data_IF_442112945812
#
_entry.id   IF_442112945812
#
_cell.length_a   1.000
_cell.length_b   1.000
_cell.length_c   1.000
_cell.angle_alpha   90.00
_cell.angle_beta   90.00
_cell.angle_gamma   90.00
#
_symmetry.space_group_name_H-M   'P 1'
#
loop_
_entity.id
_entity.type
_entity.pdbx_description
1 polymer ?
#
# COMPACT_ATOMS: atom_id res chain seq x y z
N UNK A 1 1.28 -46.86 -27.40
CA UNK A 1 1.91 -47.96 -26.08
C UNK A 1 2.79 -48.29 -26.87
N UNK A 2 4.26 -47.99 -27.31
CA UNK A 2 5.45 -48.87 -27.83
C UNK A 2 6.93 -47.81 -27.67
N UNK A 3 7.24 -48.58 -26.50
CA UNK A 3 8.43 -48.65 -25.65
C UNK A 3 9.76 -48.78 -26.20
N UNK A 4 10.37 -48.26 -27.31
CA UNK A 4 11.98 -48.86 -27.68
C UNK A 4 13.52 -48.11 -26.71
N UNK A 5 13.27 -48.97 -25.79
CA UNK A 5 14.55 -48.55 -24.73
C UNK A 5 16.10 -48.54 -26.07
N UNK A 6 16.76 -47.72 -25.74
CA UNK A 6 18.29 -47.82 -26.37
C UNK A 6 19.61 -47.56 -25.17
N UNK A 7 20.67 -48.50 -25.21
CA UNK A 7 20.92 -47.98 -24.42
C UNK A 7 22.28 -46.90 -23.89
N UNK A 8 22.63 -46.50 -22.95
CA UNK A 8 23.75 -45.75 -22.45
C UNK A 8 25.06 -46.07 -23.30
N UNK A 9 25.91 -45.49 -23.83
CA UNK A 9 27.45 -45.25 -24.04
C UNK A 9 28.37 -44.14 -23.68
N UNK A 10 29.17 -43.95 -22.90
CA UNK A 10 29.68 -42.84 -22.61
C UNK A 10 30.88 -42.55 -23.81
N UNK A 11 31.48 -41.58 -23.26
CA UNK A 11 31.86 -39.94 -23.86
C UNK A 11 32.17 -39.92 -24.99
N UNK A 12 31.84 -38.96 -26.21
CA UNK A 12 32.74 -38.54 -27.20
C UNK A 12 33.40 -36.73 -26.55
N UNK A 13 34.31 -36.71 -26.92
CA UNK A 13 35.55 -35.60 -26.69
C UNK A 13 34.65 -34.64 -27.79
N UNK A 14 34.06 -33.07 -27.13
CA UNK A 14 34.03 -32.14 -27.89
C UNK A 14 34.63 -30.87 -27.49
N UNK A 15 34.92 -30.34 -28.53
CA UNK A 15 36.08 -29.45 -28.66
C UNK A 15 34.88 -27.78 -28.92
N UNK A 16 35.29 -27.03 -27.75
CA UNK A 16 34.90 -25.90 -28.27
C UNK A 16 35.39 -24.64 -28.19
N UNK A 17 34.78 -23.81 -29.51
CA UNK A 17 35.73 -22.77 -29.41
C UNK A 17 34.69 -21.36 -28.90
N UNK A 18 35.74 -20.95 -27.77
CA UNK A 18 35.25 -20.17 -26.87
C UNK A 18 34.09 -18.83 -27.34
N UNK A 19 33.38 -18.41 -27.19
CA UNK A 19 32.49 -17.37 -27.08
C UNK A 19 32.61 -16.77 -25.20
N UNK A 20 33.11 -15.72 -25.52
CA UNK A 20 33.17 -15.24 -23.71
C UNK A 20 31.72 -14.98 -23.87
N UNK A 21 30.63 -15.37 -23.17
CA UNK A 21 29.49 -15.06 -22.81
C UNK A 21 29.78 -14.02 -21.30
N UNK A 22 29.90 -12.27 -22.11
CA UNK A 22 30.09 -11.16 -21.24
C UNK A 22 28.58 -11.50 -20.17
N UNK A 23 28.67 -12.13 -19.40
CA UNK A 23 27.40 -11.51 -18.36
C UNK A 23 27.72 -10.68 -17.84
N UNK A 24 26.82 -9.08 -18.45
CA UNK A 24 26.75 -8.25 -17.38
C UNK A 24 26.36 -8.35 -15.96
N UNK A 25 26.66 -8.67 -14.75
CA UNK A 25 26.58 -8.24 -13.75
C UNK A 25 25.48 -7.28 -13.75
N UNK A 26 24.11 -7.43 -13.84
CA UNK A 26 22.89 -6.79 -12.41
C UNK A 26 23.56 -6.17 -11.33
N UNK A 27 24.01 -4.94 -11.33
CA UNK A 27 24.21 -4.16 -10.33
C UNK A 27 23.88 -4.27 -8.97
N UNK A 28 24.70 -5.01 -7.67
CA UNK A 28 23.94 -5.24 -6.73
C UNK A 28 23.10 -4.12 -6.20
N UNK A 29 21.52 -4.65 -5.34
CA UNK A 29 21.02 -3.78 -4.96
C UNK A 29 21.54 -2.51 -4.02
N UNK A 30 21.80 -1.13 -4.63
CA UNK A 30 22.23 0.14 -3.62
C UNK A 30 21.43 0.20 -2.42
N UNK A 31 21.98 0.16 -1.49
CA UNK A 31 21.13 0.06 -0.45
C UNK A 31 20.44 1.14 -0.22
N UNK A 32 18.87 0.72 -0.12
CA UNK A 32 17.97 1.58 0.03
C UNK A 32 18.04 2.66 0.53
N UNK A 33 18.68 4.21 0.26
CA UNK A 33 19.03 5.75 1.69
C UNK A 33 17.48 5.25 2.37
N UNK A 34 17.78 4.96 3.57
CA UNK A 34 16.49 5.65 4.78
C UNK A 34 16.49 6.64 4.98
N UNK A 35 16.92 8.02 4.41
CA UNK A 35 16.99 8.92 4.38
C UNK A 35 15.52 9.72 3.09
N UNK A 36 15.13 8.70 2.11
CA UNK A 36 14.13 9.03 1.54
C UNK A 36 13.05 9.08 2.34
N UNK A 37 11.93 10.02 1.80
CA UNK A 37 10.14 10.05 2.47
C UNK A 37 9.99 9.16 1.71
N UNK A 38 8.01 8.90 1.91
CA UNK A 38 7.58 8.15 0.98
C UNK A 38 6.42 9.00 0.14
N UNK A 39 6.61 8.73 -0.99
CA UNK A 39 5.62 8.98 -2.32
C UNK A 39 4.40 8.12 -2.78
N UNK A 40 3.70 9.36 -3.28
CA UNK A 40 2.53 8.22 -3.38
C UNK A 40 3.14 7.91 -4.46
N UNK A 41 2.62 6.70 -5.50
CA UNK A 41 2.63 5.45 -6.36
C UNK A 41 1.74 4.68 -6.75
N UNK A 42 0.41 5.15 -7.64
CA UNK A 42 -0.29 4.28 -7.29
C UNK A 42 -1.43 4.15 -6.39
N UNK A 43 -2.05 2.92 -6.45
CA UNK A 43 -2.49 2.62 -5.10
C UNK A 43 -2.18 2.60 -4.14
N UNK A 44 -0.43 2.39 -4.28
CA UNK A 44 0.62 2.29 -2.90
C UNK A 44 1.84 3.40 -2.56
N UNK A 45 2.66 3.68 -1.57
CA UNK A 45 3.20 4.00 -1.07
C UNK A 45 4.66 3.39 -1.33
N UNK A 46 5.58 4.60 -1.65
CA UNK A 46 6.85 3.99 -2.06
C UNK A 46 7.97 4.82 -1.72
N UNK A 47 9.18 3.90 -1.39
CA UNK A 47 10.59 4.72 -0.83
C UNK A 47 11.06 4.66 -1.66
N UNK A 48 12.06 5.40 -2.59
CA UNK A 48 12.14 4.98 -3.93
C UNK A 48 12.45 4.14 -4.56
N UNK A 49 12.81 3.29 -4.91
CA UNK A 49 12.03 2.42 -5.93
C UNK A 49 11.57 1.00 -5.23
N UNK A 50 11.38 1.14 -3.86
CA UNK A 50 10.32 -0.44 -3.30
C UNK A 50 9.10 0.39 -2.88
N UNK A 51 8.24 -0.59 -3.57
CA UNK A 51 7.24 -0.48 -2.46
C UNK A 51 6.66 -0.52 -1.05
N UNK A 52 6.37 0.35 -0.43
CA UNK A 52 6.08 0.56 0.60
C UNK A 52 4.46 -0.31 1.41
N UNK A 53 4.85 -1.08 2.40
CA UNK A 53 3.47 -1.99 2.74
C UNK A 53 4.15 -0.94 4.08
N UNK A 54 2.87 -0.46 4.77
CA UNK A 54 2.48 -0.01 6.00
C UNK A 54 2.14 -1.35 7.06
N UNK A 55 3.71 -1.58 7.99
CA UNK A 55 2.77 -2.55 8.73
C UNK A 55 2.72 -1.81 10.13
N UNK A 56 1.95 -1.02 10.86
CA UNK A 56 1.45 -0.22 11.41
C UNK A 56 1.20 -0.77 12.97
N UNK A 57 1.56 -0.05 14.06
CA UNK A 57 1.03 -0.11 15.71
C UNK A 57 0.63 1.51 15.66
N UNK A 58 -0.51 1.90 16.56
CA UNK A 58 -1.02 2.76 16.99
C UNK A 58 0.36 3.21 18.68
N UNK A 59 0.55 4.37 18.91
CA UNK A 59 1.75 5.03 20.12
C UNK A 59 1.09 6.29 20.73
N UNK A 60 0.49 5.45 21.87
CA UNK A 60 -0.06 6.76 22.87
C UNK A 60 -1.60 6.79 22.56
N UNK A 61 -2.25 7.65 23.11
CA UNK A 61 -1.90 8.42 23.98
C UNK A 61 -1.60 8.11 25.18
N UNK A 62 -0.81 8.77 25.99
CA UNK A 62 -0.10 8.24 27.28
C UNK A 62 -0.15 9.02 28.45
N UNK A 63 0.38 9.20 29.77
CA UNK A 63 -0.29 10.08 30.92
C UNK A 63 0.98 11.11 30.82
N UNK A 64 0.79 12.10 30.66
CA UNK A 64 1.89 13.53 30.05
C UNK A 64 2.53 13.06 31.92
N UNK A 65 4.16 13.37 30.73
CA UNK A 65 5.45 13.45 31.99
C UNK A 65 5.06 14.59 32.64
N UNK A 66 6.16 14.91 33.62
CA UNK A 66 6.55 15.72 35.11
C UNK A 66 6.78 16.83 34.07
N UNK A 67 6.86 16.97 32.66
CA UNK A 67 7.41 17.73 31.88
C UNK A 67 6.34 18.21 31.01
N UNK A 68 5.78 17.92 31.02
CA UNK A 68 3.88 17.80 30.16
C UNK A 68 3.97 17.00 28.85
N UNK A 69 5.39 16.60 28.86
CA UNK A 69 5.50 15.74 27.71
C UNK A 69 4.33 14.49 27.09
N UNK A 70 4.20 14.36 26.22
CA UNK A 70 2.88 13.63 25.48
C UNK A 70 3.78 11.87 25.50
N UNK A 71 4.49 11.43 25.20
CA UNK A 71 5.18 10.56 25.46
C UNK A 71 6.33 10.28 26.00
N UNK A 72 6.17 8.76 26.69
CA UNK A 72 7.48 8.22 27.70
C UNK A 72 8.57 8.92 27.59
N UNK A 73 9.67 8.50 28.28
CA UNK A 73 10.86 8.93 28.45
C UNK A 73 11.50 8.47 27.01
N UNK A 74 12.60 8.87 26.31
CA UNK A 74 13.52 8.60 25.43
C UNK A 74 13.84 6.80 25.19
N UNK A 75 14.37 6.60 26.86
CA UNK A 75 15.05 5.43 26.38
C UNK A 75 13.63 4.62 26.71
N UNK A 76 12.54 4.76 26.62
CA UNK A 76 11.10 3.77 26.98
C UNK A 76 10.70 3.63 25.18
N UNK A 77 10.89 4.95 24.75
CA UNK A 77 10.52 5.13 23.35
C UNK A 77 11.02 4.27 22.47
N UNK A 78 13.03 4.09 22.36
CA UNK A 78 13.47 3.63 21.96
C UNK A 78 13.85 1.99 22.25
N UNK A 79 13.31 1.57 23.47
CA UNK A 79 13.21 0.19 23.74
C UNK A 79 11.70 -0.45 22.88
N UNK A 80 10.63 0.39 23.23
CA UNK A 80 9.56 -0.03 22.38
C UNK A 80 9.85 -0.11 21.18
N UNK A 81 10.62 0.84 20.17
CA UNK A 81 10.34 1.15 18.84
C UNK A 81 11.64 0.25 18.42
N UNK A 82 12.25 -0.30 18.51
CA UNK A 82 13.62 -1.64 18.91
C UNK A 82 12.40 -3.01 18.55
N UNK A 83 11.83 -3.08 20.05
CA UNK A 83 10.79 -4.33 19.51
C UNK A 83 9.88 -4.52 18.52
N UNK A 84 9.40 -3.16 18.43
CA UNK A 84 8.73 -2.92 16.99
C UNK A 84 9.29 -2.92 15.73
N UNK A 85 10.33 -3.12 15.91
CA UNK A 85 11.21 -3.29 14.35
C UNK A 85 11.79 -4.68 14.30
N UNK A 86 11.86 -5.09 15.16
CA UNK A 86 12.11 -6.38 15.58
C UNK A 86 11.28 -7.70 15.14
N UNK A 87 10.17 -6.99 15.27
CA UNK A 87 8.88 -7.72 14.99
C UNK A 87 7.69 -7.24 14.24
N UNK A 88 8.43 -6.80 12.61
CA UNK A 88 8.04 -6.67 11.29
C UNK A 88 7.32 -5.26 11.20
N UNK A 89 7.46 -4.51 12.63
CA UNK A 89 6.64 -3.32 12.27
C UNK A 89 7.39 -2.16 11.51
N UNK A 90 7.19 -1.39 10.36
CA UNK A 90 7.60 -0.74 9.92
C UNK A 90 7.07 0.74 9.84
N UNK A 91 5.85 1.23 10.93
CA UNK A 91 5.23 2.61 10.84
C UNK A 91 4.88 2.29 12.47
N UNK A 92 4.58 3.74 12.85
CA UNK A 92 3.93 3.86 14.15
C UNK A 92 2.83 4.88 13.60
N UNK A 93 2.12 5.32 14.21
CA UNK A 93 0.73 6.30 14.12
C UNK A 93 0.60 6.96 15.42
N UNK A 94 1.12 8.44 15.63
CA UNK A 94 0.50 8.89 16.42
C UNK A 94 -0.91 10.07 16.75
N UNK A 95 -1.22 10.17 17.78
CA UNK A 95 -1.96 11.07 18.01
C UNK A 95 -2.07 12.68 18.47
N UNK A 96 -0.51 13.00 18.74
CA UNK A 96 0.08 14.29 18.60
C UNK A 96 1.09 14.39 17.79
N UNK A 97 1.52 15.84 17.54
CA UNK A 97 3.14 16.06 16.85
C UNK A 97 4.07 15.79 17.61
N UNK A 98 5.31 14.46 17.26
CA UNK A 98 6.23 14.15 18.23
C UNK A 98 6.40 14.86 17.66
N UNK A 99 7.82 15.01 19.64
CA UNK A 99 8.98 15.80 19.33
C UNK A 99 9.93 15.29 18.39
N UNK A 100 10.91 15.80 17.82
CA UNK A 100 11.85 15.98 16.96
C UNK A 100 12.82 14.72 17.68
N UNK A 101 13.62 14.85 18.64
CA UNK A 101 14.09 13.65 19.35
C UNK A 101 13.32 11.69 19.39
N UNK A 102 12.12 12.14 19.13
CA UNK A 102 10.74 10.75 18.77
C UNK A 102 11.00 10.50 17.35
N UNK A 103 10.95 11.47 16.15
CA UNK A 103 11.64 11.41 15.16
C UNK A 103 12.32 10.46 14.57
N UNK A 104 13.54 10.82 15.53
CA UNK A 104 15.62 10.46 15.55
C UNK A 104 15.27 9.45 15.73
N UNK A 105 14.71 8.72 16.96
CA UNK A 105 14.49 7.15 17.08
C UNK A 105 13.87 6.65 16.33
N UNK A 106 12.88 6.81 16.31
CA UNK A 106 11.73 6.31 15.06
C UNK A 106 12.80 6.06 13.29
N UNK A 107 13.23 6.93 13.10
CA UNK A 107 14.52 6.97 11.62
C UNK A 107 15.26 5.99 12.12
N UNK A 108 16.11 5.98 12.68
CA UNK A 108 17.21 4.75 13.66
C UNK A 108 16.35 3.51 13.96
N UNK A 109 15.52 2.97 14.52
CA UNK A 109 15.21 2.42 14.23
C UNK A 109 14.03 1.68 13.34
N UNK A 110 14.31 2.09 11.92
CA UNK A 110 14.08 2.53 10.40
C UNK A 110 12.50 2.42 10.64
N UNK A 111 11.54 3.21 11.50
CA UNK A 111 10.10 3.06 11.83
C UNK A 111 10.18 4.32 10.70
N UNK A 112 8.73 4.86 10.12
CA UNK A 112 7.79 5.75 9.57
C UNK A 112 7.00 6.20 10.93
N UNK A 113 6.61 7.73 10.73
CA UNK A 113 6.08 8.15 11.63
C UNK A 113 4.53 8.64 10.87
N UNK A 114 2.98 8.58 11.27
CA UNK A 114 1.66 8.80 10.58
C UNK A 114 1.72 9.68 11.75
N UNK A 115 1.89 10.97 11.52
CA UNK A 115 1.58 12.26 12.91
C UNK A 115 0.19 12.21 12.65
N UNK A 116 -0.68 12.58 13.98
CA UNK A 116 -1.50 13.31 14.26
C UNK A 116 -1.65 14.10 14.89
N UNK A 117 -2.52 15.05 14.42
CA UNK A 117 -2.56 16.66 14.93
C UNK A 117 -3.87 16.90 15.61
N UNK A 118 -4.62 16.34 15.80
CA UNK A 118 -5.62 16.29 16.99
C UNK A 118 -6.56 17.56 16.59
N UNK A 119 -7.11 18.07 15.40
CA UNK A 119 -7.83 19.01 14.96
C UNK A 119 -9.47 19.23 15.47
N UNK A 120 -9.70 17.74 15.76
CA UNK A 120 -11.13 17.18 15.72
C UNK A 120 -11.60 18.02 17.22
N UNK A 121 -12.89 17.98 17.68
CA UNK A 121 -13.38 18.14 18.83
C UNK A 121 -14.62 17.89 18.87
N UNK A 122 -15.02 17.00 20.26
CA UNK A 122 -16.47 16.09 20.22
C UNK A 122 -17.67 16.89 20.57
N UNK A 123 -17.91 18.45 20.61
CA UNK A 123 -18.40 19.32 21.09
C UNK A 123 -18.54 20.58 19.04
N UNK A 124 -19.29 21.18 19.14
CA UNK A 124 -19.98 22.10 18.21
C UNK A 124 -18.96 23.27 17.87
N UNK A 125 -17.74 23.60 17.13
CA UNK A 125 -17.26 24.38 17.44
C UNK A 125 -16.81 25.32 16.51
N UNK A 126 -16.86 25.21 14.28
CA UNK A 126 -16.91 25.77 13.22
C UNK A 126 -17.77 26.96 13.69
N UNK A 127 -18.58 27.40 14.33
CA UNK A 127 -19.53 28.93 14.54
C UNK A 127 -18.60 29.47 15.15
N UNK A 128 -17.39 29.06 16.37
CA UNK A 128 -16.33 29.41 17.15
C UNK A 128 -14.96 30.14 16.65
N UNK A 129 -14.69 31.01 15.67
CA UNK A 129 -14.10 31.70 14.93
C UNK A 129 -12.68 31.67 15.75
N UNK A 130 -12.48 31.98 16.89
CA UNK A 130 -11.46 31.91 17.85
C UNK A 130 -11.07 30.27 17.85
N UNK A 131 -11.90 29.15 18.27
CA UNK A 131 -11.50 27.88 18.32
C UNK A 131 -11.01 27.25 17.17
N UNK A 132 -11.26 27.95 15.57
CA UNK A 132 -11.03 27.29 14.95
C UNK A 132 -9.96 27.97 13.63
N UNK A 133 -9.41 29.06 14.59
CA UNK A 133 -7.99 29.49 14.96
C UNK A 133 -6.44 29.35 15.47
N UNK A 134 -7.41 28.94 16.77
CA UNK A 134 -6.45 28.07 17.19
C UNK A 134 -6.01 26.50 17.14
N UNK A 135 -7.01 26.05 16.31
CA UNK A 135 -7.47 24.71 15.54
C UNK A 135 -6.29 24.64 14.48
N UNK A 136 -6.42 25.31 13.45
CA UNK A 136 -5.38 25.97 12.47
C UNK A 136 -3.84 26.06 12.98
N UNK A 137 -3.51 26.96 13.98
CA UNK A 137 -2.25 27.32 14.80
C UNK A 137 -2.03 25.67 14.78
N UNK A 138 -2.43 25.30 15.79
CA UNK A 138 -2.42 23.68 16.54
C UNK A 138 -1.52 22.41 14.93
N UNK A 139 -2.28 23.04 14.16
CA UNK A 139 -2.07 21.89 12.34
C UNK A 139 -0.51 22.28 12.22
N UNK A 140 -0.65 23.67 12.20
CA UNK A 140 0.77 24.59 11.54
C UNK A 140 1.71 24.12 12.43
N UNK A 141 1.67 24.70 13.37
CA UNK A 141 2.80 24.01 14.48
C UNK A 141 3.28 22.56 14.35
N UNK A 142 2.12 22.14 14.58
CA UNK A 142 2.77 20.53 14.56
C UNK A 142 3.57 19.76 13.01
N UNK A 143 3.01 20.93 11.86
CA UNK A 143 3.71 20.40 10.69
C UNK A 143 4.99 21.10 10.71
N UNK A 144 4.67 22.29 11.14
CA UNK A 144 6.15 22.52 11.10
C UNK A 144 7.50 21.98 12.25
N UNK A 145 6.97 21.25 13.21
CA UNK A 145 7.59 20.70 13.91
C UNK A 145 8.49 19.55 13.68
N UNK A 146 7.65 19.20 12.75
CA UNK A 146 8.10 17.17 12.10
C UNK A 146 8.30 17.92 10.32
N UNK A 147 8.50 19.04 9.80
CA UNK A 147 8.78 19.06 8.62
C UNK A 147 10.00 18.79 7.89
N UNK A 148 9.86 17.70 7.16
CA UNK A 148 10.88 17.55 6.32
C UNK A 148 11.73 16.57 7.01
N UNK A 149 11.50 15.94 7.73
CA UNK A 149 11.84 15.09 8.83
C UNK A 149 11.41 13.65 7.75
N UNK A 150 12.98 12.11 7.47
CA UNK A 150 12.74 10.71 6.56
C UNK A 150 11.76 10.22 7.54
N UNK A 151 11.65 10.18 8.92
CA UNK A 151 10.70 9.21 9.25
C UNK A 151 9.39 9.59 8.81
N UNK A 152 8.99 10.79 8.75
CA UNK A 152 7.22 11.19 8.48
C UNK A 152 6.89 10.42 7.51
N UNK A 153 5.80 9.93 7.53
CA UNK A 153 5.21 9.20 6.71
C UNK A 153 4.16 10.03 5.81
N UNK A 154 3.38 11.02 6.66
CA UNK A 154 2.14 11.71 6.14
C UNK A 154 1.90 12.56 7.86
N UNK A 155 0.75 13.00 7.79
CA UNK A 155 -0.10 14.17 9.08
C UNK A 155 -1.57 13.32 8.35
N UNK A 156 -1.90 13.23 10.16
CA UNK A 156 -3.46 13.28 9.95
C UNK A 156 -4.28 14.39 10.82
N UNK A 157 -4.44 15.06 9.43
CA UNK A 157 -5.27 16.56 10.50
C UNK A 157 -5.98 16.91 11.01
N UNK A 158 -6.93 15.63 11.44
CA UNK A 158 -8.00 15.47 12.34
C UNK A 158 -8.08 13.46 12.68
N UNK A 159 -9.12 13.36 13.42
CA UNK A 159 -9.42 11.90 13.62
C UNK A 159 -10.60 11.67 14.07
N UNK A 160 -11.69 10.67 13.01
CA UNK A 160 -13.13 10.68 13.68
C UNK A 160 -13.95 11.44 14.23
N UNK A 161 -14.25 13.05 13.24
CA UNK A 161 -15.38 14.07 13.09
C UNK A 161 -16.23 13.22 13.77
N UNK A 162 -17.27 13.58 15.19
CA UNK A 162 -18.29 12.62 15.03
C UNK A 162 -19.82 13.02 13.80
N UNK A 163 -20.01 11.77 13.62
CA UNK A 163 -21.25 12.18 12.28
C UNK A 163 -22.38 13.23 13.06
N UNK A 164 -22.57 12.89 14.34
CA UNK A 164 -23.45 14.05 14.65
C UNK A 164 -23.02 15.85 14.57
N UNK A 165 -21.98 16.09 14.66
CA UNK A 165 -21.18 17.11 14.61
C UNK A 165 -21.51 17.34 12.96
N UNK A 166 -21.23 16.92 12.05
CA UNK A 166 -21.06 16.63 11.02
C UNK A 166 -22.52 16.85 9.97
N UNK A 167 -23.13 16.38 10.74
CA UNK A 167 -24.86 16.47 10.49
C UNK A 167 -25.63 18.15 10.65
N UNK A 168 -24.51 18.21 11.99
CA UNK A 168 -25.12 19.85 12.37
C UNK A 168 -24.19 21.10 12.03
N UNK A 169 -23.11 20.79 11.29
CA UNK A 169 -22.45 21.45 10.75
C UNK A 169 -22.59 21.70 9.12
N UNK A 170 -23.20 20.19 9.13
CA UNK A 170 -23.47 19.92 7.01
C UNK A 170 -22.01 19.43 6.99
N UNK A 171 -22.35 18.97 5.97
CA UNK A 171 -20.93 17.93 5.00
C UNK A 171 -19.89 18.92 4.53
N UNK A 172 -20.32 19.86 3.46
CA UNK A 172 -19.41 20.87 3.07
C UNK A 172 -18.73 22.02 3.67
N UNK A 173 -19.51 22.15 5.22
CA UNK A 173 -18.91 22.75 6.34
C UNK A 173 -17.40 22.46 6.55
N UNK A 174 -17.59 20.74 7.14
CA UNK A 174 -16.53 20.03 7.23
C UNK A 174 -15.58 19.80 6.21
N UNK A 175 -16.06 19.39 5.04
CA UNK A 175 -14.97 19.28 3.92
C UNK A 175 -14.35 20.48 3.96
N UNK A 176 -14.80 22.13 4.05
CA UNK A 176 -14.07 23.23 4.02
C UNK A 176 -12.85 23.60 5.06
N UNK A 177 -13.54 22.75 6.09
CA UNK A 177 -12.68 22.86 7.51
C UNK A 177 -11.44 22.43 7.53
N UNK A 178 -11.32 20.68 6.77
CA UNK A 178 -10.42 19.52 6.33
C UNK A 178 -9.69 20.38 5.71
N UNK A 179 -10.11 21.39 4.60
CA UNK A 179 -9.29 21.42 3.29
C UNK A 179 -8.85 22.70 3.73
N UNK A 180 -9.04 23.53 4.43
CA UNK A 180 -8.34 24.41 5.50
C UNK A 180 -7.23 23.55 6.41
N UNK A 181 -7.19 23.03 6.85
CA UNK A 181 -6.23 22.46 7.62
C UNK A 181 -5.33 21.35 6.64
N UNK A 182 -5.46 20.84 5.43
CA UNK A 182 -4.61 20.53 4.43
C UNK A 182 -3.68 21.08 4.30
N UNK A 183 -4.39 22.73 3.78
CA UNK A 183 -3.93 24.18 3.40
C UNK A 183 -2.39 24.26 4.00
N UNK A 184 -2.92 24.52 5.64
CA UNK A 184 -1.92 24.33 7.00
C UNK A 184 -0.62 23.55 6.57
N UNK A 185 -0.65 22.32 6.45
CA UNK A 185 -0.19 21.24 6.12
C UNK A 185 0.58 21.63 5.35
N UNK A 186 0.21 21.51 3.92
CA UNK A 186 0.93 21.95 2.26
C UNK A 186 1.70 23.48 2.43
N UNK A 187 1.89 24.45 3.01
CA UNK A 187 2.53 25.76 3.33
C UNK A 187 3.40 25.30 4.04
N UNK A 188 3.72 24.76 5.10
CA UNK A 188 4.55 24.19 5.91
C UNK A 188 5.57 23.18 5.97
N UNK A 189 5.09 22.14 4.69
CA UNK A 189 5.60 20.73 4.39
C UNK A 189 5.13 20.32 2.54
N UNK A 190 5.27 20.92 1.54
CA UNK A 190 4.13 20.40 0.56
C UNK A 190 4.41 19.25 0.12
N UNK A 191 5.50 18.40 0.52
CA UNK A 191 6.05 17.26 0.14
C UNK A 191 5.17 16.66 1.05
N UNK A 192 4.71 16.52 1.79
CA UNK A 192 4.19 15.67 2.92
C UNK A 192 2.71 15.31 2.13
N UNK A 193 2.37 13.72 2.99
CA UNK A 193 1.14 13.03 2.47
C UNK A 193 0.04 13.68 3.59
N UNK A 194 -0.78 13.96 3.42
CA UNK A 194 -2.03 14.11 4.02
C UNK A 194 -3.37 13.76 3.87
N UNK A 195 -3.49 13.77 5.14
CA UNK A 195 -5.14 12.73 5.15
C UNK A 195 -5.80 12.82 6.34
N UNK A 196 -6.65 12.11 6.57
CA UNK A 196 -7.78 12.85 7.67
C UNK A 196 -8.42 10.85 8.17
N UNK A 197 -8.05 10.36 9.50
CA UNK A 197 -8.49 9.21 9.86
C UNK A 197 -10.04 9.38 10.09
N UNK A 198 -10.98 9.00 9.15
CA UNK A 198 -12.01 8.83 8.76
C UNK A 198 -12.66 7.50 9.76
N UNK A 199 -13.96 7.75 9.86
CA UNK A 199 -15.10 6.84 10.85
C UNK A 199 -16.23 6.30 9.74
N UNK A 200 -16.76 5.14 9.68
CA UNK A 200 -17.26 4.27 8.68
C UNK A 200 -18.53 5.37 8.98
N UNK A 201 -19.37 6.29 10.06
CA UNK A 201 -20.48 6.81 9.71
C UNK A 201 -20.27 8.45 9.20
N UNK A 202 -19.26 8.54 8.91
CA UNK A 202 -18.57 10.07 8.03
C UNK A 202 -17.89 9.67 6.81
N UNK A 203 -18.09 8.54 5.89
CA UNK A 203 -17.43 8.07 4.74
C UNK A 203 -17.66 8.71 3.25
N UNK A 204 -18.76 9.56 3.68
CA UNK A 204 -20.01 10.03 2.68
C UNK A 204 -18.97 11.77 2.45
N UNK A 205 -18.50 12.28 3.29
CA UNK A 205 -17.06 12.98 2.57
C UNK A 205 -16.50 13.30 1.65
N UNK A 206 -17.00 14.35 0.92
CA UNK A 206 -15.72 14.43 -0.45
C UNK A 206 -15.10 15.45 0.08
N UNK A 207 -13.67 14.08 -0.41
CA UNK A 207 -12.20 14.57 0.73
C UNK A 207 -11.42 14.18 -0.77
N UNK A 208 -11.39 14.18 -1.69
CA UNK A 208 -10.86 14.04 -2.81
C UNK A 208 -9.44 15.22 -2.75
N UNK A 209 -9.18 16.10 -1.95
CA UNK A 209 -8.39 17.02 -2.27
C UNK A 209 -7.22 16.46 -0.78
N UNK A 210 -7.59 15.29 -0.55
CA UNK A 210 -6.57 14.12 0.17
C UNK A 210 -5.51 13.41 -0.09
N UNK A 211 -4.12 13.38 0.16
CA UNK A 211 -3.76 12.18 -0.95
C UNK A 211 -3.48 10.65 -0.02
N UNK A 212 -3.96 10.68 0.86
CA UNK A 212 -4.66 8.90 1.22
C UNK A 212 -5.37 8.92 1.52
N UNK A 213 -6.38 8.10 1.62
CA UNK A 213 -7.40 7.89 2.33
C UNK A 213 -7.51 6.98 3.41
N UNK A 214 -7.82 7.39 4.73
CA UNK A 214 -7.60 6.94 6.12
C UNK A 214 -8.88 6.20 6.99
N UNK A 215 -9.30 5.31 7.42
CA UNK A 215 -10.23 4.93 7.89
C UNK A 215 -9.82 3.91 9.59
N UNK A 216 -10.32 4.13 10.65
CA UNK A 216 -10.37 3.28 11.69
C UNK A 216 -11.91 2.39 11.87
N UNK A 217 -11.38 0.96 11.28
CA UNK A 217 -12.29 -0.09 11.74
C UNK A 217 -12.10 -1.08 12.21
N UNK A 218 -13.26 -0.97 13.45
CA UNK A 218 -13.31 -2.09 14.29
C UNK A 218 -13.84 -3.18 14.73
N UNK A 219 -14.25 -3.59 13.11
CA UNK A 219 -15.14 -4.84 13.07
C UNK A 219 -14.84 -5.93 13.65
N UNK A 220 -15.46 -6.47 13.93
CA UNK A 220 -15.63 -7.65 14.73
C UNK A 220 -16.04 -9.04 14.02
N UNK A 221 -16.78 -9.02 13.03
CA UNK A 221 -17.24 -9.64 11.86
C UNK A 221 -15.70 -9.84 10.54
N UNK A 222 -15.50 -10.86 10.07
CA UNK A 222 -14.40 -11.10 9.04
C UNK A 222 -15.08 -10.77 7.76
N UNK A 223 -16.60 -11.23 7.78
CA UNK A 223 -16.91 -11.07 6.11
C UNK A 223 -17.72 -9.66 6.21
N UNK A 224 -18.19 -8.94 7.42
CA UNK A 224 -18.26 -7.53 7.46
C UNK A 224 -17.01 -6.00 7.22
N UNK A 225 -16.27 -7.02 7.68
CA UNK A 225 -14.89 -6.03 7.08
C UNK A 225 -14.22 -6.28 5.92
N UNK A 226 -14.42 -7.61 5.08
CA UNK A 226 -13.87 -7.72 3.73
C UNK A 226 -14.91 -6.95 3.23
N UNK A 227 -15.99 -6.93 3.18
CA UNK A 227 -17.10 -6.53 2.60
C UNK A 227 -16.98 -4.65 2.74
N UNK A 228 -16.65 -4.07 3.81
CA UNK A 228 -16.24 -2.58 3.86
C UNK A 228 -14.82 -2.19 3.22
N UNK A 229 -14.07 -3.13 3.51
CA UNK A 229 -12.72 -3.04 2.31
C UNK A 229 -13.22 -2.65 1.39
N UNK A 230 -13.82 -3.45 0.36
CA UNK A 230 -14.23 -3.55 -1.28
C UNK A 230 -14.93 -1.87 -1.22
N UNK A 231 -15.83 -1.38 -0.67
CA UNK A 231 -16.52 -0.47 -0.36
C UNK A 231 -15.89 1.06 -0.15
N UNK A 232 -14.47 0.75 0.50
CA UNK A 232 -13.69 1.38 0.74
C UNK A 232 -12.45 1.86 -0.33
N UNK A 233 -12.28 0.99 -1.28
CA UNK A 233 -11.20 0.41 -2.30
C UNK A 233 -11.96 1.12 -3.18
N UNK A 234 -13.34 1.42 -3.86
CA UNK A 234 -13.87 2.13 -4.34
C UNK A 234 -14.09 3.44 -4.19
N UNK A 235 -14.10 3.85 -3.37
CA UNK A 235 -13.99 5.36 -2.56
C UNK A 235 -12.41 5.72 -2.95
N UNK A 236 -11.67 4.78 -2.58
CA UNK A 236 -10.42 5.26 -2.33
C UNK A 236 -9.93 5.59 -3.91
N UNK A 237 -10.22 4.70 -4.89
CA UNK A 237 -9.86 5.08 -5.96
C UNK A 237 -8.82 4.61 -6.77
N UNK A 238 -7.98 5.58 -6.99
CA UNK A 238 -6.48 5.27 -7.30
C UNK A 238 -5.79 5.71 -6.23
N UNK A 239 -5.97 6.04 -5.46
CA UNK A 239 -5.27 7.04 -3.93
C UNK A 239 -5.17 5.45 -3.16
N UNK A 240 -4.18 5.15 -2.20
CA UNK A 240 -3.56 4.41 -1.86
C UNK A 240 -4.91 4.64 -0.08
N UNK A 241 -5.27 3.52 0.12
CA UNK A 241 -6.61 3.43 1.13
C UNK A 241 -5.28 2.50 2.29
N UNK A 242 -5.24 2.99 3.83
CA UNK A 242 -4.72 2.79 5.07
C UNK A 242 -5.71 2.42 6.23
N UNK A 243 -5.75 1.64 6.55
CA UNK A 243 -6.33 1.13 8.11
C UNK A 243 -5.89 1.51 8.71
N UNK A 244 -6.29 2.82 9.55
CA UNK A 244 -5.15 3.91 10.75
C UNK A 244 -5.71 2.96 12.10
N UNK A 245 -6.88 2.16 12.20
CA UNK A 245 -6.72 1.87 13.58
C UNK A 245 -7.37 0.35 13.34
N UNK A 246 -6.76 -1.03 13.14
CA UNK A 246 -7.74 -2.13 13.50
C UNK A 246 -7.11 -2.90 15.19
N UNK A 247 -8.69 -3.42 15.57
CA UNK A 247 -8.03 -4.50 16.85
C UNK A 247 -9.65 -4.99 17.40
N UNK A 248 -8.83 -5.71 18.65
CA UNK A 248 -9.98 -6.38 19.71
C UNK A 248 -9.10 -6.04 21.07
N UNK A 249 -10.18 -5.79 21.57
CA UNK A 249 -10.25 -5.74 23.23
C UNK A 249 -9.79 -7.33 23.98
N UNK A 250 -8.77 -7.66 24.50
CA UNK A 250 -8.77 -9.20 25.20
C UNK A 250 -9.02 -8.93 26.62
N UNK A 251 -9.12 -8.07 27.28
CA UNK A 251 -9.98 -7.81 28.52
C UNK A 251 -11.36 -8.64 28.47
N UNK A 252 -12.00 -8.32 27.31
CA UNK A 252 -13.80 -8.75 27.38
C UNK A 252 -13.80 -9.92 26.55
N UNK A 253 -12.43 -10.87 25.64
CA UNK A 253 -12.41 -10.98 24.68
C UNK A 253 -12.04 -12.85 24.73
N UNK A 254 -10.65 -11.92 25.39
CA UNK A 254 -9.31 -13.01 25.77
C UNK A 254 -8.45 -12.86 24.75
N UNK A 255 -6.99 -13.06 25.33
CA UNK A 255 -5.65 -12.26 24.02
C UNK A 255 -6.15 -14.23 23.04
N UNK A 256 -6.43 -15.14 23.16
CA UNK A 256 -6.86 -16.03 22.42
C UNK A 256 -7.61 -15.29 20.92
N UNK A 257 -8.83 -14.62 21.28
CA UNK A 257 -9.60 -13.97 20.26
C UNK A 257 -8.98 -12.91 19.38
N UNK A 258 -8.84 -11.98 20.39
CA UNK A 258 -7.53 -11.01 20.07
C UNK A 258 -6.55 -11.53 18.81
N UNK A 259 -5.76 -12.14 19.41
CA UNK A 259 -4.97 -12.75 18.47
C UNK A 259 -5.45 -13.48 16.97
N UNK A 260 -6.44 -14.33 17.30
CA UNK A 260 -7.27 -14.34 16.17
C UNK A 260 -7.92 -13.75 15.10
N UNK A 261 -8.09 -12.55 15.92
CA UNK A 261 -9.05 -11.43 14.91
C UNK A 261 -8.01 -10.45 14.34
N UNK A 262 -6.74 -10.11 15.14
CA UNK A 262 -5.67 -9.31 14.19
C UNK A 262 -5.08 -10.47 12.79
N UNK A 263 -4.94 -11.69 13.36
CA UNK A 263 -4.30 -12.17 12.14
C UNK A 263 -5.32 -12.08 10.75
N UNK A 264 -6.82 -12.52 10.66
CA UNK A 264 -7.61 -12.04 9.79
C UNK A 264 -7.62 -10.75 9.16
N UNK A 265 -7.75 -9.47 10.25
CA UNK A 265 -8.06 -8.51 10.06
C UNK A 265 -6.71 -7.93 9.37
N UNK A 266 -4.87 -7.78 9.56
CA UNK A 266 -4.23 -7.76 8.73
C UNK A 266 -4.22 -8.55 7.47
N UNK A 267 -4.12 -9.62 7.36
CA UNK A 267 -4.34 -10.20 5.92
C UNK A 267 -5.29 -10.39 5.39
N UNK A 268 -6.65 -9.62 5.50
CA UNK A 268 -7.51 -9.24 4.53
C UNK A 268 -7.38 -8.01 4.55
N UNK A 269 -6.85 -6.60 4.98
CA UNK A 269 -6.73 -5.52 4.38
C UNK A 269 -5.46 -5.58 3.29
N UNK A 270 -4.68 -6.30 3.67
CA UNK A 270 -3.66 -6.19 2.59
C UNK A 270 -3.93 -7.21 1.33
N UNK A 271 -4.79 -8.32 1.66
CA UNK A 271 -5.01 -9.00 0.32
C UNK A 271 -6.15 -8.39 -0.64
N UNK A 272 -6.94 -7.51 -0.05
CA UNK A 272 -7.76 -6.29 -0.57
C UNK A 272 -6.92 -5.23 -1.71
N UNK A 273 -6.04 -4.88 -1.15
CA UNK A 273 -5.29 -3.86 -1.81
C UNK A 273 -4.91 -2.85 -0.97
N UNK A 274 -5.04 -2.80 0.26
CA UNK A 274 -4.73 -1.77 1.60
C UNK A 274 -2.96 -1.27 1.33
N UNK A 275 -2.78 -0.21 1.31
CA UNK A 275 -1.78 0.44 1.38
C UNK A 275 -0.49 -0.27 2.80
N UNK A 276 -1.77 -0.22 3.85
CA UNK A 276 -1.37 -0.74 4.85
C UNK A 276 -2.13 -0.62 6.37
N UNK A 277 -2.27 -1.01 7.14
CA UNK A 277 -2.59 -1.31 8.10
C UNK A 277 -1.92 -1.00 9.67
N UNK A 278 -2.83 -0.14 10.52
CA UNK A 278 -2.20 0.16 12.38
C UNK A 278 -3.20 -0.68 13.29
N UNK A 279 -2.07 -1.84 13.88
CA UNK A 279 -3.18 -2.27 14.90
C UNK A 279 -2.87 -1.37 16.19
N UNK A 280 -4.25 -1.10 16.66
CA UNK A 280 -4.40 -0.70 17.93
C UNK A 280 -4.29 -1.97 19.33
N UNK A 281 -3.19 -1.61 20.09
CA UNK A 281 -2.47 -0.45 19.84
C UNK A 281 -1.11 -1.09 20.23
N UNK A 282 0.26 -0.39 20.33
CA UNK A 282 1.59 -1.43 20.83
C UNK A 282 1.33 -1.96 22.74
N UNK A 283 1.05 -0.76 22.87
CA UNK A 283 0.73 -1.17 24.41
C UNK A 283 -0.73 -1.09 25.50
N UNK A 284 -1.00 -2.09 26.41
CA UNK A 284 -2.31 -0.99 26.94
C UNK A 284 -2.10 -0.27 27.64
N UNK A 285 -0.80 0.69 28.02
CA UNK A 285 -1.03 1.56 28.45
C UNK A 285 -1.42 2.91 27.72
N UNK A 286 -2.71 2.85 27.95
CA UNK A 286 -3.34 4.37 27.40
C UNK A 286 -3.81 5.32 28.27
N UNK A 287 -3.89 6.68 28.05
CA UNK A 287 -4.32 7.72 28.76
C UNK A 287 -5.44 8.43 27.83
N UNK A 288 -6.84 8.89 28.41
CA UNK A 288 -7.52 10.09 27.65
C UNK A 288 -8.03 10.66 28.77
N UNK A 289 -7.87 12.02 28.42
CA UNK A 289 -8.62 13.21 28.90
C UNK A 289 -8.17 13.56 30.42
N UNK A 290 -6.44 12.57 31.03
CA UNK A 290 -5.37 12.93 31.94
C UNK A 290 -6.05 11.51 32.89
N UNK A 291 -6.77 10.30 32.22
CA UNK A 291 -6.95 9.56 33.00
C UNK A 291 -6.77 7.74 32.61
N UNK A 292 -6.16 7.25 33.39
CA UNK A 292 -5.71 5.97 32.65
C UNK A 292 -6.88 5.26 32.09
N UNK A 293 -6.99 4.39 31.11
CA UNK A 293 -8.31 4.00 30.73
C UNK A 293 -7.90 2.40 30.80
N UNK A 294 -8.76 2.12 32.14
CA UNK A 294 -8.14 0.63 32.63
C UNK A 294 -9.04 -0.49 32.20
N UNK A 295 -10.29 -0.28 31.46
CA UNK A 295 -11.28 -1.44 31.09
C UNK A 295 -10.98 -1.81 29.46
N UNK A 296 -10.03 -1.08 29.05
CA UNK A 296 -9.18 -1.36 27.57
C UNK A 296 -8.11 -2.32 27.14
N UNK A 297 -7.85 -3.09 26.88
CA UNK A 297 -6.59 -4.26 26.82
C UNK A 297 -6.26 -4.36 25.12
N UNK A 298 -6.22 -3.47 24.25
CA UNK A 298 -5.67 -3.38 23.24
C UNK A 298 -4.55 -3.84 22.53
N UNK A 299 -3.53 -3.78 23.97
CA UNK A 299 -2.18 -3.88 23.28
C UNK A 299 -1.59 -5.10 23.04
N UNK A 300 -0.75 -5.06 22.01
CA UNK A 300 0.03 -6.16 21.17
C UNK A 300 1.47 -6.53 22.86
N UNK A 301 1.09 -5.18 23.46
CA UNK A 301 2.44 -5.77 24.86
C UNK A 301 1.32 -5.24 26.18
N UNK A 302 1.48 -5.51 26.92
CA UNK A 302 0.78 -5.64 28.19
C UNK A 302 1.15 -3.43 28.79
N UNK A 303 0.33 -3.74 30.03
CA UNK A 303 0.98 -2.39 30.75
C UNK A 303 2.25 -2.06 30.77
N UNK A 304 3.15 -2.75 31.02
CA UNK A 304 4.64 -3.43 31.56
C UNK A 304 5.25 -3.85 30.31
N UNK A 305 4.74 -3.58 29.19
CA UNK A 305 5.55 -4.17 27.85
C UNK A 305 5.93 -5.59 27.60
N UNK A 306 5.52 -6.57 28.55
CA UNK A 306 5.22 -7.95 28.36
C UNK A 306 4.57 -8.33 27.43
N UNK A 307 4.94 -9.11 25.97
CA UNK A 307 4.22 -9.54 25.26
C UNK A 307 3.54 -10.24 25.11
N UNK A 308 2.08 -10.01 24.73
CA UNK A 308 0.80 -10.84 24.21
C UNK A 308 1.04 -11.71 23.58
N UNK A 309 0.06 -12.86 23.44
CA UNK A 309 -0.23 -13.77 22.61
C UNK A 309 -0.26 -12.98 20.79
N UNK A 310 -1.45 -12.11 20.71
CA UNK A 310 -1.30 -11.16 19.54
C UNK A 310 0.15 -10.71 19.40
N UNK A 311 1.13 -10.29 19.38
CA UNK A 311 2.63 -10.05 19.09
C UNK A 311 3.19 -10.66 18.39
N UNK A 312 3.20 -11.89 18.13
CA UNK A 312 4.01 -13.16 17.64
C UNK A 312 2.76 -13.35 16.81
N UNK A 313 1.24 -13.36 16.81
CA UNK A 313 0.91 -13.45 15.55
C UNK A 313 0.79 -12.63 14.72
N UNK A 314 1.13 -11.14 15.04
CA UNK A 314 1.00 -9.80 14.25
C UNK A 314 2.22 -10.00 13.32
N UNK A 315 3.49 -10.47 14.07
CA UNK A 315 4.88 -10.09 13.80
C UNK A 315 4.43 -11.77 12.30
N UNK A 316 3.89 -12.97 12.44
CA UNK A 316 3.98 -13.65 11.24
C UNK A 316 3.03 -12.98 10.44
N UNK A 317 1.55 -12.39 10.38
CA UNK A 317 0.80 -11.81 9.14
C UNK A 317 1.53 -10.64 9.17
N UNK A 318 2.30 -9.72 9.39
CA UNK A 318 3.28 -8.86 8.74
C UNK A 318 4.21 -9.20 8.01
N UNK A 319 5.29 -10.08 8.26
CA UNK A 319 5.99 -10.98 7.35
C UNK A 319 5.22 -11.42 5.79
N UNK A 320 4.09 -11.70 6.00
CA UNK A 320 2.94 -12.47 5.25
C UNK A 320 2.81 -11.68 4.22
N UNK A 321 2.86 -10.46 4.41
CA UNK A 321 1.60 -9.08 3.43
C UNK A 321 2.44 -8.89 1.67
N UNK A 322 1.86 -9.11 1.08
CA UNK A 322 0.56 -8.85 1.01
C UNK A 322 0.09 -10.01 1.27
N UNK A 323 0.83 -11.25 0.52
CA UNK A 323 0.19 -12.76 0.29
C UNK A 323 1.16 -14.00 0.74
N UNK A 324 0.94 -14.56 1.87
CA UNK A 324 1.46 -15.39 1.99
C UNK A 324 2.06 -16.50 1.15
N UNK A 325 2.97 -17.10 0.88
CA UNK A 325 3.57 -17.88 -0.03
C UNK A 325 3.21 -18.77 -0.37
N UNK A 326 2.48 -19.08 -1.39
CA UNK A 326 1.88 -20.40 -1.62
C UNK A 326 2.57 -21.54 -2.62
N UNK A 327 2.11 -22.51 -2.38
CA UNK A 327 3.39 -23.67 -3.43
C UNK A 327 2.12 -23.89 -4.70
N UNK A 328 1.45 -23.54 -4.77
CA UNK A 328 0.64 -23.42 -5.75
C UNK A 328 -0.12 -21.82 -6.50
N UNK A 329 0.73 -21.35 -7.24
CA UNK A 329 0.31 -20.27 -7.73
C UNK A 329 0.01 -20.64 -9.14
N UNK A 330 -1.29 -20.14 -9.67
CA UNK A 330 -1.56 -20.84 -11.01
C UNK A 330 -0.63 -20.62 -12.22
N UNK A 331 -0.43 -20.89 -13.22
CA UNK A 331 0.82 -20.80 -14.39
C UNK A 331 0.20 -19.32 -15.10
N UNK A 332 0.39 -17.87 -15.08
CA UNK A 332 0.31 -16.97 -16.23
C UNK A 332 1.17 -17.06 -17.33
N UNK A 333 0.52 -16.76 -18.26
CA UNK A 333 1.11 -15.93 -19.54
C UNK A 333 0.98 -14.43 -20.05
N UNK A 334 2.43 -13.36 -19.65
CA UNK A 334 1.63 -12.00 -19.85
C UNK A 334 2.29 -12.20 -21.32
N UNK A 335 1.30 -11.09 -21.79
CA UNK A 335 1.50 -11.37 -23.66
C UNK A 335 1.41 -9.79 -23.79
N UNK A 336 2.73 -9.07 -24.27
CA UNK A 336 3.25 -7.96 -25.07
C UNK A 336 2.61 -7.98 -26.43
N UNK A 337 1.97 -7.04 -26.74
CA UNK A 337 2.04 -6.42 -28.21
C UNK A 337 2.54 -5.43 -28.65
N UNK A 338 3.53 -5.18 -29.64
CA UNK A 338 4.32 -4.57 -30.45
C UNK A 338 3.69 -3.95 -31.69
N UNK A 339 4.01 -2.67 -31.99
CA UNK A 339 4.15 -2.40 -33.30
C UNK A 339 4.73 -1.05 -33.15
N UNK A 340 6.29 -1.14 -33.62
CA UNK A 340 6.70 0.23 -33.42
C UNK A 340 7.19 1.12 -31.81
N UNK A 341 6.91 0.34 -31.26
CA UNK A 341 7.29 0.42 -30.24
C UNK A 341 8.71 0.33 -29.19
N UNK A 342 9.37 0.71 -30.26
CA UNK A 342 10.78 0.80 -29.91
C UNK A 342 11.20 1.81 -28.52
N UNK A 343 10.75 2.59 -28.60
CA UNK A 343 10.48 3.74 -27.27
C UNK A 343 10.54 3.59 -25.69
N UNK A 344 9.46 2.80 -25.91
CA UNK A 344 8.70 1.87 -24.46
C UNK A 344 8.75 0.65 -23.93
N UNK A 345 8.97 0.14 -24.74
CA UNK A 345 9.29 -1.80 -24.81
C UNK A 345 10.12 -1.78 -23.82
N UNK A 346 11.33 -1.37 -24.14
CA UNK A 346 12.44 -1.53 -22.39
C UNK A 346 11.80 -1.32 -21.47
N UNK A 347 11.13 -0.49 -21.21
CA UNK A 347 10.53 0.10 -19.51
C UNK A 347 9.83 -1.13 -19.48
N UNK A 348 8.67 -1.80 -20.50
CA UNK A 348 7.90 -2.58 -20.08
C UNK A 348 8.53 -3.62 -19.68
N UNK A 349 9.14 -4.51 -20.60
CA UNK A 349 10.09 -5.70 -20.15
C UNK A 349 10.88 -5.34 -18.73
N UNK A 350 11.51 -4.27 -18.93
CA UNK A 350 12.05 -3.83 -17.20
C UNK A 350 10.91 -4.13 -16.23
N UNK A 351 10.09 -3.73 -16.81
CA UNK A 351 8.94 -3.52 -14.92
C UNK A 351 8.48 -4.77 -15.32
N UNK A 352 8.18 -5.78 -16.31
CA UNK A 352 7.98 -7.62 -16.02
C UNK A 352 8.74 -8.17 -15.52
N UNK A 353 10.09 -7.99 -15.80
CA UNK A 353 11.56 -8.72 -15.00
C UNK A 353 11.12 -8.61 -13.60
N UNK A 354 10.88 -7.09 -13.00
CA UNK A 354 10.34 -7.24 -11.76
C UNK A 354 9.14 -7.62 -11.05
N UNK A 355 8.58 -8.31 -11.74
CA UNK A 355 7.53 -8.56 -11.08
C UNK A 355 7.79 -9.81 -10.11
N UNK A 356 6.71 -10.22 -9.07
CA UNK A 356 6.93 -10.56 -7.77
C UNK A 356 6.22 -11.85 -7.82
N UNK A 357 6.65 -12.60 -8.79
CA UNK A 357 5.34 -13.64 -9.24
C UNK A 357 6.32 -15.01 -9.45
N UNK A 358 6.25 -16.45 -8.66
CA UNK A 358 6.77 -16.94 -9.26
C UNK A 358 6.89 -18.29 -10.15
N UNK A 359 5.53 -18.00 -11.13
CA UNK A 359 5.04 -18.83 -12.00
C UNK A 359 4.82 -18.39 -13.43
N UNK A 360 5.40 -17.75 -14.00
CA UNK A 360 5.19 -16.85 -15.04
C UNK A 360 5.59 -17.47 -16.41
N UNK A 361 5.29 -16.92 -17.23
CA UNK A 361 6.19 -16.70 -18.80
C UNK A 361 5.74 -15.41 -19.38
N UNK A 362 6.78 -15.03 -20.56
CA UNK A 362 5.95 -13.81 -21.02
C UNK A 362 6.57 -14.04 -22.70
N UNK A 363 5.37 -13.60 -23.12
CA UNK A 363 5.17 -13.81 -24.55
C UNK A 363 5.53 -12.53 -25.41
N UNK A 364 5.81 -11.57 -26.06
CA UNK A 364 6.19 -10.58 -27.27
C UNK A 364 5.30 -11.07 -28.24
N UNK A 365 4.75 -10.33 -28.80
CA UNK A 365 3.94 -10.54 -30.13
C UNK A 365 4.58 -8.96 -31.22
N UNK A 366 5.44 -9.06 -32.08
CA UNK A 366 5.97 -8.13 -32.82
C UNK A 366 5.36 -8.22 -33.90
N UNK A 367 4.13 -7.17 -34.16
CA UNK A 367 3.25 -7.38 -35.37
C UNK A 367 3.95 -6.43 -36.63
N UNK A 368 5.05 -6.51 -36.79
CA UNK A 368 5.99 -6.18 -37.99
C UNK A 368 6.63 -4.99 -37.77
N UNK A 369 6.93 -4.89 -36.75
CA UNK A 369 7.98 -3.68 -36.51
C UNK A 369 9.05 -2.88 -37.73
N UNK A 370 9.15 -1.84 -37.69
CA UNK A 370 10.41 -1.36 -38.62
C UNK A 370 11.04 -0.27 -38.00
N UNK A 371 11.34 -0.39 -36.57
CA UNK A 371 11.96 0.76 -35.39
C UNK A 371 12.48 -0.20 -34.74
N UNK A 372 13.05 -1.44 -34.69
CA UNK A 372 13.47 -1.74 -33.78
C UNK A 372 13.24 -2.41 -32.48
N UNK A 373 11.97 -2.31 -32.75
CA UNK A 373 11.17 -3.01 -31.14
C UNK A 373 11.49 -4.39 -30.75
N UNK A 374 10.90 -5.29 -32.21
CA UNK A 374 11.43 -6.66 -32.06
C UNK A 374 12.83 -7.23 -32.09
N UNK A 375 13.75 -6.34 -32.37
CA UNK A 375 15.70 -6.37 -31.72
C UNK A 375 15.36 -6.08 -30.05
N UNK A 376 14.68 -5.07 -29.89
CA UNK A 376 15.27 -4.76 -28.13
C UNK A 376 14.39 -5.71 -27.53
N UNK A 377 13.65 -6.62 -28.02
CA UNK A 377 12.50 -7.34 -27.02
C UNK A 377 13.47 -8.79 -27.14
N UNK A 378 13.89 -9.19 -28.29
CA UNK A 378 15.22 -10.04 -28.51
C UNK A 378 16.19 -10.28 -27.34
N UNK A 379 16.42 -9.25 -26.82
CA UNK A 379 17.30 -8.86 -26.02
C UNK A 379 17.01 -9.82 -24.32
N UNK A 380 15.68 -9.70 -23.81
CA UNK A 380 15.00 -10.11 -23.09
C UNK A 380 15.03 -11.58 -23.27
N UNK A 381 14.32 -12.10 -21.70
CA UNK A 381 14.16 -13.54 -21.39
C UNK A 381 12.78 -13.81 -22.12
N UNK A 382 12.41 -13.60 -23.23
CA UNK A 382 10.89 -13.57 -23.53
C UNK A 382 10.58 -14.59 -24.59
N UNK A 383 9.67 -15.34 -24.95
CA UNK A 383 9.16 -15.42 -26.25
C UNK A 383 8.62 -14.67 -27.10
N UNK A 384 9.70 -14.34 -27.64
CA UNK A 384 9.42 -13.26 -28.89
C UNK A 384 8.86 -14.20 -30.78
N UNK A 385 7.90 -13.76 -30.59
CA UNK A 385 7.05 -13.85 -32.14
C UNK A 385 6.88 -12.69 -33.47
N UNK A 386 7.23 -12.71 -33.94
CA UNK A 386 7.68 -11.60 -35.24
C UNK A 386 6.44 -12.41 -36.43
N UNK A 387 5.69 -11.56 -36.78
CA UNK A 387 4.33 -11.27 -37.81
C UNK A 387 4.90 -10.54 -38.59
N UNK A 388 4.07 -10.32 -40.05
CA UNK A 388 2.99 -9.20 -40.97
C UNK A 388 2.27 -8.55 -39.77
N UNK A 389 2.45 -7.31 -39.72
CA UNK A 389 1.29 -6.47 -39.75
C UNK A 389 0.15 -6.81 -39.82
N UNK A 390 -0.56 -7.19 -38.85
CA UNK A 390 -2.28 -7.37 -39.13
C UNK A 390 -3.26 -6.40 -38.17
N UNK A 391 -2.88 -6.09 -37.36
CA UNK A 391 -3.25 -4.87 -36.34
C UNK A 391 -3.24 -5.81 -34.60
N UNK A 392 -3.57 -4.63 -33.61
CA UNK A 392 -3.19 -5.60 -32.19
C UNK A 392 -4.37 -6.53 -31.92
N UNK A 393 -5.99 -6.89 -32.81
CA UNK A 393 -6.76 -7.66 -32.47
C UNK A 393 -5.82 -8.95 -32.69
N UNK A 394 -5.29 -9.25 -34.01
CA UNK A 394 -4.54 -10.39 -34.22
C UNK A 394 -3.82 -10.72 -33.78
N UNK A 395 -2.96 -9.94 -33.38
CA UNK A 395 -1.36 -9.93 -32.38
C UNK A 395 -1.91 -10.39 -30.90
N UNK A 396 -3.24 -9.74 -30.21
CA UNK A 396 -3.80 -10.30 -29.19
C UNK A 396 -4.37 -11.95 -29.34
N UNK A 397 -4.67 -11.84 -30.40
CA UNK A 397 -5.12 -13.69 -30.56
C UNK A 397 -3.99 -14.48 -31.14
N UNK A 398 -3.13 -14.26 -31.36
CA UNK A 398 -2.21 -14.70 -31.42
C UNK A 398 -1.37 -15.24 -30.07
N UNK A 399 -1.31 -14.19 -29.07
CA UNK A 399 -0.39 -14.49 -27.96
C UNK A 399 -1.50 -15.33 -27.06
N UNK A 400 -2.57 -15.19 -27.09
CA UNK A 400 -3.41 -16.00 -26.27
C UNK A 400 -3.27 -17.10 -26.88
N UNK A 401 -2.96 -17.84 -28.15
CA UNK A 401 -3.35 -19.05 -28.63
C UNK A 401 -1.57 -19.57 -28.50
N UNK A 402 -0.48 -18.89 -28.37
CA UNK A 402 0.90 -19.17 -27.86
C UNK A 402 0.90 -19.07 -26.65
N UNK A 403 0.02 -18.92 -25.33
CA UNK A 403 -0.17 -18.76 -24.11
C UNK A 403 -0.21 -20.16 -23.70
N UNK A 404 0.54 -20.53 -22.54
CA UNK A 404 0.46 -22.23 -21.59
C UNK A 404 -0.04 -22.10 -19.85
N UNK A 405 0.12 -20.80 -20.03
CA UNK A 405 -0.79 -20.61 -18.47
C UNK A 405 -2.09 -20.81 -18.47
N UNK A 406 -2.61 -20.77 -17.15
CA UNK A 406 -3.76 -20.84 -17.20
C UNK A 406 -4.44 -19.16 -17.29
N UNK A 407 -3.93 -18.50 -16.73
CA UNK A 407 -4.19 -17.09 -16.80
C UNK A 407 -3.67 -16.31 -18.00
N UNK A 408 -4.12 -15.55 -18.95
CA UNK A 408 -3.23 -14.54 -19.55
C UNK A 408 -3.48 -13.52 -19.39
N UNK A 409 -2.63 -12.33 -19.01
CA UNK A 409 -2.36 -11.57 -18.76
C UNK A 409 -1.66 -10.41 -20.09
N UNK A 410 -2.59 -9.54 -20.20
CA UNK A 410 -1.94 -8.10 -21.31
C UNK A 410 -1.83 -7.24 -20.58
N UNK A 411 -0.82 -6.62 -21.26
CA UNK A 411 -0.17 -5.64 -20.94
C UNK A 411 0.60 -4.61 -22.10
N UNK A 412 0.29 -3.72 -22.02
CA UNK A 412 0.35 -2.88 -23.76
C UNK A 412 1.98 -2.54 -23.26
N UNK A 413 2.80 -2.49 -24.39
CA UNK A 413 4.36 -2.07 -24.61
C UNK A 413 4.84 -0.94 -24.28
N UNK A 414 4.21 0.41 -23.82
CA UNK A 414 4.26 1.59 -23.33
C UNK A 414 3.59 1.49 -21.72
N UNK A 415 3.18 0.72 -21.51
CA UNK A 415 2.54 0.35 -19.96
C UNK A 415 3.97 -0.26 -19.16
N UNK A 416 4.17 -0.21 -17.64
CA UNK A 416 4.79 -0.88 -16.70
C UNK A 416 3.65 -1.40 -15.48
N UNK A 417 4.30 -2.46 -15.22
CA UNK A 417 3.54 -3.51 -14.25
C UNK A 417 3.77 -3.06 -12.76
N UNK A 418 2.97 -2.97 -12.24
CA UNK A 418 2.92 -2.81 -10.28
C UNK A 418 3.33 -4.41 -10.10
N UNK A 419 4.41 -4.75 -9.40
CA UNK A 419 5.25 -5.99 -9.02
C UNK A 419 4.59 -6.74 -8.20
N UNK A 420 3.38 -6.67 -8.08
CA UNK A 420 2.61 -7.27 -7.49
C UNK A 420 1.23 -7.76 -7.87
N UNK A 421 1.31 -7.51 -9.45
CA UNK A 421 -0.10 -6.99 -10.32
C UNK A 421 -0.52 -8.29 -10.85
N UNK A 422 0.27 -9.54 -11.00
CA UNK A 422 0.00 -11.23 -10.95
C UNK A 422 -0.42 -11.92 -10.32
N UNK A 423 0.33 -11.26 -8.60
CA UNK A 423 0.13 -11.88 -7.67
C UNK A 423 -1.80 -11.15 -7.19
N UNK A 424 -1.92 -10.20 -7.42
CA UNK A 424 -3.46 -9.58 -7.38
C UNK A 424 -4.29 -10.35 -8.16
N UNK A 425 -4.01 -10.37 -9.40
CA UNK A 425 -4.70 -11.59 -10.46
C UNK A 425 -5.00 -12.53 -9.74
N UNK A 426 -3.92 -13.37 -9.99
CA UNK A 426 -4.27 -14.55 -9.55
C UNK A 426 -5.15 -14.78 -8.57
N UNK A 427 -4.98 -14.02 -7.24
CA UNK A 427 -5.24 -14.44 -6.63
C UNK A 427 -7.03 -13.74 -6.41
N UNK A 428 -7.27 -12.75 -7.50
CA UNK A 428 -9.20 -12.66 -7.79
C UNK A 428 -9.14 -13.64 -7.97
N UNK A 429 -9.03 -14.50 -9.08
CA UNK A 429 -9.26 -16.11 -9.68
C UNK A 429 -9.54 -16.84 -9.35
N UNK A 430 -8.47 -17.41 -8.31
CA UNK A 430 -8.79 -18.44 -7.25
C UNK A 430 -10.10 -18.20 -6.33
N UNK A 431 -10.13 -16.73 -6.10
CA UNK A 431 -11.23 -16.44 -4.85
C UNK A 431 -13.01 -16.94 -5.71
N UNK A 432 -13.29 -16.63 -6.59
CA UNK A 432 -14.39 -16.78 -7.87
C UNK A 432 -13.85 -16.93 -9.11
N UNK A 433 -15.13 -17.60 -9.76
CA UNK A 433 -15.28 -17.93 -10.85
C UNK A 433 -15.33 -16.88 -12.01
N UNK A 434 -14.04 -15.99 -12.16
CA UNK A 434 -14.49 -14.47 -12.88
C UNK A 434 -13.77 -15.33 -14.33
N UNK A 435 -14.60 -14.76 -15.48
CA UNK A 435 -14.04 -14.70 -16.55
C UNK A 435 -13.11 -13.61 -17.15
N UNK A 436 -12.53 -12.02 -16.30
CA UNK A 436 -11.95 -11.79 -16.32
C UNK A 436 -11.65 -10.20 -15.65
N UNK A 437 -10.43 -10.22 -15.26
CA UNK A 437 -9.90 -9.29 -14.33
C UNK A 437 -9.29 -8.28 -15.13
N UNK A 438 -9.74 -6.97 -14.16
CA UNK A 438 -8.59 -5.90 -14.75
C UNK A 438 -8.72 -4.82 -13.09
N UNK A 439 -7.63 -3.82 -13.71
CA UNK A 439 -6.98 -2.69 -12.85
C UNK A 439 -7.10 -1.38 -13.22
N UNK A 440 -6.93 -0.47 -12.63
CA UNK A 440 -6.52 0.67 -13.15
C UNK A 440 -5.47 1.14 -13.86
N UNK A 441 -5.56 1.92 -14.82
CA UNK A 441 -4.45 2.46 -15.47
C UNK A 441 -3.95 3.96 -15.52
N UNK A 442 -2.80 3.29 -14.58
CA UNK A 442 -2.04 5.00 -13.88
C UNK A 442 -1.63 5.69 -14.64
N UNK A 443 -1.61 6.94 -15.21
CA UNK A 443 -0.85 7.78 -16.08
C UNK A 443 0.13 8.32 -14.98
N UNK A 444 1.55 7.84 -15.82
CA UNK A 444 2.86 8.36 -15.75
C UNK A 444 2.62 9.83 -15.26
N UNK A 445 3.22 10.44 -13.72
CA UNK A 445 3.50 11.89 -13.82
C UNK A 445 4.14 12.91 -15.28
N UNK A 446 3.78 13.85 -15.74
CA UNK A 446 4.32 14.34 -16.33
C UNK A 446 4.71 13.42 -18.33
N UNK A 447 3.62 12.70 -18.42
CA UNK A 447 4.13 11.86 -19.43
C UNK A 447 3.49 12.62 -20.86
N UNK A 448 3.11 14.17 -20.64
CA UNK A 448 2.57 15.12 -22.03
C UNK A 448 1.11 15.49 -21.79
N UNK A 449 0.75 16.20 -22.83
CA UNK A 449 -0.41 16.75 -22.20
C UNK A 449 -1.26 15.63 -22.91
N UNK A 450 -1.20 14.81 -24.18
CA UNK A 450 -2.09 14.13 -24.77
C UNK A 450 -2.41 12.86 -23.73
N UNK A 451 -1.30 12.40 -22.68
CA UNK A 451 -2.06 11.12 -21.65
C UNK A 451 -2.69 12.01 -20.35
N UNK A 452 -2.40 13.04 -19.90
CA UNK A 452 -3.30 13.73 -19.22
C UNK A 452 -4.43 14.00 -19.94
N UNK A 453 -4.63 14.33 -21.20
CA UNK A 453 -6.44 14.36 -21.59
C UNK A 453 -7.00 13.14 -21.87
N UNK A 454 -6.39 11.70 -22.04
CA UNK A 454 -6.89 10.40 -21.80
C UNK A 454 -6.81 10.23 -20.90
N UNK A 455 -6.36 10.27 -19.87
CA UNK A 455 -6.23 9.87 -17.94
C UNK A 455 -7.45 10.93 -17.70
N UNK A 456 -7.66 11.71 -18.44
CA UNK A 456 -8.96 12.87 -17.72
C UNK A 456 -10.63 12.87 -18.44
N UNK A 457 -10.28 11.90 -19.90
CA UNK A 457 -11.35 11.77 -20.39
C UNK A 457 -12.50 11.13 -19.79
N UNK A 458 -13.48 11.68 -19.94
CA UNK A 458 -14.91 10.77 -19.70
C UNK A 458 -15.00 9.35 -20.51
N UNK A 459 -15.17 8.10 -19.83
CA UNK A 459 -15.60 7.08 -20.53
C UNK A 459 -13.94 6.25 -20.15
N UNK A 460 -13.51 6.35 -19.24
CA UNK A 460 -12.14 5.88 -19.05
C UNK A 460 -13.10 4.82 -18.09
N UNK A 461 -12.41 3.81 -17.71
CA UNK A 461 -12.90 2.28 -16.86
C UNK A 461 -13.24 3.06 -15.60
N UNK A 462 -14.90 2.94 -15.41
CA UNK A 462 -15.74 3.36 -14.19
C UNK A 462 -16.36 2.55 -13.83
N UNK A 463 -15.98 2.26 -12.32
CA UNK A 463 -16.82 1.04 -12.10
C UNK A 463 -18.28 1.13 -11.80
N UNK A 464 -18.62 0.50 -13.09
CA UNK A 464 -20.37 0.45 -13.07
C UNK A 464 -20.56 -1.12 -12.14
N UNK A 465 -21.21 -0.94 -10.85
CA UNK A 465 -21.36 -1.63 -9.99
C UNK A 465 -22.64 -2.22 -9.35
N UNK A 466 -23.29 -3.27 -9.05
CA UNK A 466 -24.67 -3.38 -8.82
C UNK A 466 -24.48 -3.55 -7.38
N UNK A 467 -23.26 -3.75 -6.68
CA UNK A 467 -22.68 -3.98 -5.54
C UNK A 467 -21.44 -3.38 -4.95
N UNK A 468 -21.48 -3.07 -3.67
CA UNK A 468 -20.13 -2.87 -3.34
C UNK A 468 -18.75 -3.88 -3.79
N UNK A 469 -19.42 -4.60 -4.36
CA UNK A 469 -18.32 -6.54 -4.39
C UNK A 469 -18.59 -6.57 -5.86
N UNK A 470 -19.60 -6.54 -6.57
CA UNK A 470 -20.26 -6.78 -7.82
C UNK A 470 -20.02 -5.74 -9.11
N UNK A 471 -19.42 -6.75 -9.92
CA UNK A 471 -20.04 -4.94 -11.08
C UNK A 471 -20.37 -5.48 -12.68
#
# INVERSE_FOLDING_TARGET
MAVRIIPIGAPAEASAPGSEIVLKLTPAPEEVSNASRATLGGKFLWVCREKLYVRGVTYGTFRPGIDGGAFPSPRVVEQDFSQMSVNGVNAIRTYTAPPHWLLEIAHKCSLRVLVGLQAERHYTFLHQKKIVREIRKQVRDGARACSGHPAVLGYLVANEIPASIVRWHGANAVEKFLKQLWDEVKEEDPDALVSYANYPSTEYLDLSFLDLICFNIFLESQAGYEAYLARLQNLAGNRPLLVTEIGLDSHRNGEKAQAACLDWQIRKAFTAGCAGAFVYAWTDEWCRGGEDVTDWDFGLTSRTREPKRALGVVRKAFEEVPFAAKDAWPKISVVVCTFNGSRTICDCLEGIGKLRYPNYETIVIDDGSTDGAGDIAAEYDVRLIRTENQGLSAARNLGWQSATGEIVAYIDDDARPDPDWLTYLAAAFLKEDYAGVGGPNIPVPDDGETASCVAGSPGGPAHVLLSDCEA
#
